data_IF_712500840489
#
_entry.id   IF_712500840489
#
_cell.length_a   1.000
_cell.length_b   1.000
_cell.length_c   1.000
_cell.angle_alpha   90.00
_cell.angle_beta   90.00
_cell.angle_gamma   90.00
#
_symmetry.space_group_name_H-M   'P 1'
#
loop_
_entity.id
_entity.type
_entity.pdbx_description
1 polymer ?
#
# COMPACT_ATOMS: atom_id res chain seq x y z
N UNK A 1 11.32 5.69 -2.54
CA UNK A 1 10.11 5.85 -3.50
C UNK A 1 9.33 4.52 -2.56
N UNK A 2 7.74 4.59 -2.32
CA UNK A 2 7.15 3.84 -1.92
C UNK A 2 5.77 4.16 -1.93
N UNK A 3 4.99 2.48 -1.50
CA UNK A 3 3.45 3.11 -2.00
C UNK A 3 2.85 2.65 -0.05
N UNK A 4 2.22 3.67 -0.22
CA UNK A 4 1.23 3.42 1.19
C UNK A 4 -0.28 2.72 0.47
N UNK A 5 -0.50 1.61 1.32
CA UNK A 5 -2.02 0.86 0.37
C UNK A 5 -2.89 0.94 1.66
N UNK A 6 -3.81 1.60 1.40
CA UNK A 6 -4.74 1.31 2.80
C UNK A 6 -5.96 0.49 2.45
N UNK A 7 -6.02 -0.42 3.20
CA UNK A 7 -7.03 -1.87 2.84
C UNK A 7 -7.49 -1.94 4.28
N UNK A 8 -8.18 -3.34 4.20
CA UNK A 8 -9.02 -3.79 5.30
C UNK A 8 -9.55 -5.48 4.70
N UNK A 9 -9.65 -6.67 6.11
CA UNK A 9 -9.36 -7.40 5.70
C UNK A 9 -11.04 -7.92 4.98
N UNK A 10 -12.00 -7.06 5.44
CA UNK A 10 -13.15 -7.20 5.25
C UNK A 10 -13.59 -6.69 3.79
N UNK A 11 -12.71 -6.16 3.00
CA UNK A 11 -12.50 -5.65 2.02
C UNK A 11 -12.31 -6.71 0.61
N UNK A 12 -13.24 -6.86 -0.11
CA UNK A 12 -13.17 -7.95 -1.01
C UNK A 12 -11.61 -8.07 -1.93
N UNK A 13 -12.42 -6.78 -2.45
CA UNK A 13 -10.95 -6.22 -3.69
C UNK A 13 -9.67 -5.97 -3.05
N UNK A 14 -9.58 -5.57 -1.66
CA UNK A 14 -8.03 -5.23 -1.42
C UNK A 14 -7.33 -7.03 -1.18
N UNK A 15 -8.56 -8.15 -0.58
CA UNK A 15 -7.96 -8.85 -0.10
C UNK A 15 -7.59 -10.24 -1.95
N UNK A 16 -8.05 -9.62 -2.65
CA UNK A 16 -7.91 -10.28 -4.32
C UNK A 16 -6.49 -9.85 -4.60
N UNK A 17 -6.44 -8.22 -4.45
CA UNK A 17 -5.21 -7.37 -5.37
C UNK A 17 -4.07 -7.44 -4.46
N UNK A 18 -4.25 -8.28 -2.79
CA UNK A 18 -3.03 -8.61 -2.47
C UNK A 18 -1.73 -9.35 -3.46
N UNK A 19 -2.28 -10.05 -3.47
CA UNK A 19 -0.97 -11.23 -4.20
C UNK A 19 -0.49 -10.54 -5.12
N UNK A 20 -1.09 -8.94 -6.27
CA UNK A 20 -0.49 -8.20 -6.67
C UNK A 20 0.13 -7.06 -5.89
N UNK A 21 0.18 -6.43 -4.99
CA UNK A 21 0.60 -5.70 -4.12
C UNK A 21 2.13 -6.17 -3.89
N UNK A 22 2.04 -7.90 -3.64
CA UNK A 22 3.26 -8.22 -3.34
C UNK A 22 4.17 -8.75 -4.42
N UNK A 23 3.59 -9.14 -5.20
CA UNK A 23 4.43 -9.22 -6.79
C UNK A 23 5.24 -7.98 -7.01
N UNK A 24 4.48 -6.77 -6.96
CA UNK A 24 5.31 -5.29 -6.72
C UNK A 24 6.02 -5.13 -5.87
N UNK A 25 5.98 -5.28 -4.69
CA UNK A 25 6.88 -4.94 -3.73
C UNK A 25 7.84 -5.82 -4.41
N UNK A 26 8.14 -7.41 -4.61
CA UNK A 26 9.04 -8.48 -4.94
C UNK A 26 9.95 -7.88 -5.75
N UNK A 27 8.80 -7.25 -7.24
CA UNK A 27 9.75 -6.93 -8.85
C UNK A 27 10.83 -5.40 -8.06
N UNK A 28 10.41 -4.45 -7.18
CA UNK A 28 11.32 -3.32 -6.59
C UNK A 28 12.22 -3.70 -5.45
N UNK A 29 11.83 -4.59 -4.55
CA UNK A 29 12.80 -4.38 -3.64
C UNK A 29 14.21 -4.46 -3.71
N UNK A 30 14.92 -3.47 -2.64
CA UNK A 30 16.28 -3.61 -2.87
C UNK A 30 16.85 -2.76 -3.78
N UNK A 31 15.62 -1.99 -4.55
CA UNK A 31 16.19 -0.84 -5.60
C UNK A 31 16.09 0.44 -5.08
N UNK A 32 15.26 0.72 -3.58
CA UNK A 32 15.11 1.55 -2.74
C UNK A 32 13.64 1.86 -2.99
N UNK A 33 12.48 1.04 -2.94
CA UNK A 33 11.17 0.81 -3.03
C UNK A 33 10.55 -0.17 -2.17
N UNK A 34 9.84 0.55 -1.67
CA UNK A 34 8.99 -0.44 -0.32
C UNK A 34 7.54 -0.26 -0.54
N UNK A 35 6.91 -0.84 0.57
CA UNK A 35 5.50 -1.18 0.61
C UNK A 35 4.99 -0.95 2.37
N UNK A 36 3.77 0.12 2.50
CA UNK A 36 3.54 -0.19 3.99
C UNK A 36 2.07 -0.59 3.50
N UNK A 37 1.34 -1.44 4.22
CA UNK A 37 0.16 -1.57 4.09
C UNK A 37 -0.47 -1.21 5.27
N UNK A 38 -1.67 -0.31 5.44
CA UNK A 38 -2.00 0.71 6.43
C UNK A 38 -3.74 -0.16 6.49
N UNK A 39 -3.58 -0.99 7.42
CA UNK A 39 -5.06 -1.45 7.74
C UNK A 39 -5.87 -0.31 8.32
N UNK A 40 -7.70 -0.16 8.52
CA UNK A 40 -8.34 0.56 8.64
C UNK A 40 -8.36 0.77 9.45
N UNK A 41 -8.70 1.74 10.54
CA UNK A 41 -9.34 1.76 11.73
C UNK A 41 -10.31 1.19 12.68
N UNK A 42 -11.16 0.58 11.80
CA UNK A 42 -12.63 -0.42 11.81
C UNK A 42 -12.15 -2.07 11.99
N UNK A 43 -10.74 -1.93 11.17
CA UNK A 43 -10.69 -3.34 10.98
C UNK A 43 -9.77 -4.21 12.51
N UNK A 44 -10.36 -5.26 13.14
CA UNK A 44 -9.84 -5.94 13.70
C UNK A 44 -8.56 -5.95 14.11
N UNK A 45 -7.65 -5.82 14.79
CA UNK A 45 -6.05 -6.25 14.68
C UNK A 45 -6.02 -7.72 15.29
N UNK A 46 -6.88 -8.39 15.51
CA UNK A 46 -6.18 -9.80 15.65
C UNK A 46 -6.60 -10.14 14.11
N UNK A 47 -7.20 -9.84 13.36
CA UNK A 47 -7.86 -10.29 11.93
C UNK A 47 -6.14 -9.59 10.80
N UNK A 48 -5.96 -8.58 11.38
CA UNK A 48 -4.95 -7.65 10.38
C UNK A 48 -3.62 -8.60 10.43
N UNK A 49 -3.55 -9.21 11.54
CA UNK A 49 -2.03 -9.81 12.37
C UNK A 49 -2.03 -11.37 11.62
N UNK A 50 -3.68 -12.17 11.66
CA UNK A 50 -4.00 -13.09 11.06
C UNK A 50 -3.79 -12.87 9.95
N UNK A 51 -4.11 -12.21 8.94
CA UNK A 51 -4.33 -12.24 7.73
C UNK A 51 -2.51 -11.95 7.05
N UNK A 52 -1.59 -11.50 7.61
CA UNK A 52 -0.58 -11.03 7.23
C UNK A 52 0.57 -12.08 8.00
N UNK A 53 0.38 -12.66 8.76
CA UNK A 53 0.98 -13.84 8.94
C UNK A 53 0.79 -15.49 8.01
N UNK A 54 -0.30 -15.63 7.70
CA UNK A 54 -0.80 -16.32 7.34
C UNK A 54 -1.14 -16.17 5.51
N UNK A 55 -0.66 -15.26 5.12
CA UNK A 55 -0.24 -14.48 3.84
C UNK A 55 0.96 -14.16 3.83
N UNK A 56 2.16 -14.26 4.26
CA UNK A 56 2.90 -14.28 4.78
C UNK A 56 3.68 -12.91 4.20
N UNK A 57 3.32 -11.97 4.42
CA UNK A 57 3.50 -10.59 3.37
C UNK A 57 4.73 -10.03 3.66
N UNK A 58 5.31 -9.88 2.81
CA UNK A 58 6.82 -9.58 2.67
C UNK A 58 6.98 -8.16 3.28
N UNK A 59 6.37 -7.17 3.60
CA UNK A 59 6.57 -5.46 3.94
C UNK A 59 5.56 -5.42 4.72
N UNK A 60 5.94 -4.43 5.73
CA UNK A 60 5.22 -3.32 6.41
C UNK A 60 3.90 -3.28 6.80
N UNK A 61 3.09 -3.91 7.44
CA UNK A 61 1.50 -3.57 8.14
C UNK A 61 1.53 -2.87 9.36
N UNK A 62 0.89 -2.10 9.19
CA UNK A 62 0.37 -1.28 10.22
C UNK A 62 -1.20 -1.06 10.58
N UNK A 63 -1.54 -0.64 11.91
CA UNK A 63 -2.49 -0.55 12.30
C UNK A 63 -2.98 0.72 12.64
N UNK A 64 -3.98 1.32 11.58
CA UNK A 64 -4.51 2.74 12.28
C UNK A 64 -5.60 2.95 13.18
N UNK A 65 -5.31 2.77 14.15
CA UNK A 65 -6.03 2.19 15.52
C UNK A 65 -6.80 3.54 15.68
N UNK A 66 -6.26 4.97 15.50
CA UNK A 66 -6.88 6.16 15.73
C UNK A 66 -7.83 6.71 14.52
N UNK A 67 -7.74 6.34 13.30
CA UNK A 67 -7.91 6.57 12.02
C UNK A 67 -6.80 8.18 11.79
N UNK A 68 -5.67 8.43 12.23
CA UNK A 68 -4.81 9.63 12.15
C UNK A 68 -4.50 9.42 10.47
N UNK A 69 -3.92 8.25 10.32
CA UNK A 69 -3.06 8.15 8.97
C UNK A 69 -4.47 8.35 7.76
N UNK A 70 -5.41 7.43 8.20
CA UNK A 70 -6.20 8.04 7.22
C UNK A 70 -6.81 9.47 6.99
N UNK A 71 -6.77 10.11 7.83
CA UNK A 71 -6.91 11.57 7.97
C UNK A 71 -5.56 12.67 7.93
N UNK A 72 -4.30 11.96 7.75
CA UNK A 72 -3.34 12.59 6.82
C UNK A 72 -3.23 12.25 5.71
N UNK A 73 -3.74 11.46 4.74
CA UNK A 73 -4.00 11.34 3.82
C UNK A 73 -5.17 11.62 2.93
N UNK A 74 -6.17 12.66 3.51
CA UNK A 74 -7.30 13.24 3.21
C UNK A 74 -8.55 12.15 3.47
N UNK A 75 -8.35 12.03 4.38
CA UNK A 75 -9.79 11.22 4.96
C UNK A 75 -9.97 9.85 4.02
N UNK A 76 -9.50 8.89 4.05
CA UNK A 76 -9.86 7.82 3.43
C UNK A 76 -11.09 6.86 3.34
N UNK A 77 -11.75 7.11 2.50
CA UNK A 77 -13.35 6.53 2.44
C UNK A 77 -13.77 5.34 1.54
N UNK A 78 -12.61 5.19 0.44
CA UNK A 78 -13.12 3.97 -0.52
C UNK A 78 -11.85 3.00 -0.27
N UNK A 79 -11.65 1.79 -0.01
CA UNK A 79 -10.80 0.84 0.27
C UNK A 79 -10.63 0.00 -1.08
N UNK A 80 -9.89 -0.67 -1.66
CA UNK A 80 -8.43 0.11 -1.75
C UNK A 80 -7.95 1.54 -2.34
N UNK A 81 -7.14 2.23 -1.13
CA UNK A 81 -6.72 3.31 -1.69
C UNK A 81 -5.32 3.61 -1.65
N UNK A 82 -4.87 3.64 -2.93
CA UNK A 82 -2.94 3.46 -2.50
C UNK A 82 -2.66 4.74 -2.83
N UNK A 83 -1.16 5.09 -2.49
CA UNK A 83 -0.52 6.64 -2.32
C UNK A 83 0.95 6.14 -3.20
N UNK A 84 1.48 6.28 -3.96
CA UNK A 84 2.68 6.22 -5.04
C UNK A 84 3.84 7.79 -4.12
N UNK A 85 4.75 7.15 -3.37
CA UNK A 85 5.43 8.85 -2.86
C UNK A 85 6.77 8.98 -3.56
N UNK A 86 7.43 9.93 -4.12
CA UNK A 86 8.71 9.87 -4.73
C UNK A 86 9.65 10.18 -3.32
N UNK A 87 11.50 10.15 -4.22
CA UNK A 87 12.31 10.07 -2.98
C UNK A 87 12.17 11.25 -2.35
N UNK A 88 11.12 12.10 -2.28
CA UNK A 88 11.35 13.50 -1.55
C UNK A 88 10.48 13.50 -1.02
N UNK A 89 9.67 12.42 -0.46
CA UNK A 89 8.44 12.23 0.17
C UNK A 89 7.23 12.76 -0.37
N UNK A 90 7.07 12.95 -1.58
CA UNK A 90 5.86 13.64 -1.74
C UNK A 90 4.94 12.76 -2.96
N UNK A 91 3.95 13.02 -2.03
CA UNK A 91 2.59 11.90 -3.08
C UNK A 91 2.43 12.47 -4.21
N UNK A 92 2.70 11.52 -5.47
CA UNK A 92 2.95 12.05 -7.13
C UNK A 92 1.36 11.09 -7.75
N UNK A 93 1.18 10.08 -7.11
CA UNK A 93 -0.34 9.67 -7.47
C UNK A 93 -1.07 9.22 -6.32
N UNK A 94 -2.04 8.62 -7.02
CA UNK A 94 -3.26 8.16 -5.79
C UNK A 94 -4.31 7.81 -6.77
N UNK A 95 -4.42 5.99 -6.48
CA UNK A 95 -5.95 5.37 -7.11
C UNK A 95 -6.43 5.24 -5.88
N UNK A 96 -7.79 4.94 -6.09
CA UNK A 96 -8.93 4.69 -5.50
C UNK A 96 -9.65 3.35 -5.93
N UNK A 97 -9.64 2.63 -5.76
CA UNK A 97 -10.03 1.26 -5.94
C UNK A 97 -8.43 0.63 -6.59
N UNK A 98 -9.05 -0.75 -6.83
CA UNK A 98 -7.35 -1.06 -7.34
C UNK A 98 -7.03 -0.56 -8.79
N UNK A 99 -5.65 -0.30 -8.56
CA UNK A 99 -4.60 0.24 -9.76
C UNK A 99 -4.59 -0.66 -10.75
N UNK A 100 -4.15 0.25 -11.83
CA UNK A 100 -3.66 -0.91 -12.97
C UNK A 100 -2.24 -0.77 -12.78
N UNK A 101 -2.06 -2.02 -12.43
CA UNK A 101 -0.66 -2.60 -12.24
C UNK A 101 0.65 -2.56 -13.02
N UNK A 102 0.22 -2.50 -14.33
CA UNK A 102 0.87 -2.72 -14.91
C UNK A 102 1.53 -1.35 -15.33
N UNK A 103 0.85 0.03 -15.47
CA UNK A 103 1.20 1.35 -15.12
C UNK A 103 1.68 2.05 -13.66
N UNK A 104 1.08 1.33 -12.87
CA UNK A 104 1.91 1.19 -11.68
C UNK A 104 3.59 1.31 -11.66
N UNK A 105 3.57 -0.24 -12.50
CA UNK A 105 4.86 -0.53 -12.14
C UNK A 105 5.72 0.55 -13.03
N UNK A 106 5.42 0.53 -13.89
CA UNK A 106 6.50 1.95 -15.23
C UNK A 106 6.64 3.11 -14.07
N UNK A 107 5.09 3.43 -13.93
CA UNK A 107 5.71 4.41 -12.81
C UNK A 107 6.64 4.67 -12.17
N UNK A 108 6.86 3.03 -10.70
CA UNK A 108 7.72 3.20 -10.02
C UNK A 108 9.43 3.42 -10.45
N UNK A 109 9.11 2.43 -11.66
CA UNK A 109 10.29 2.38 -12.42
C UNK A 109 10.58 3.56 -12.40
N UNK A 110 10.25 4.11 -13.41
CA UNK A 110 10.92 6.02 -13.89
C UNK A 110 10.69 6.68 -12.70
N UNK A 111 10.16 6.38 -11.32
CA UNK A 111 10.69 7.66 -10.14
C UNK A 111 12.08 6.90 -9.25
N UNK A 112 11.95 5.39 -9.61
CA UNK A 112 13.53 5.11 -9.04
C UNK A 112 14.79 5.41 -9.57
N UNK A 113 14.22 5.66 -11.26
CA UNK A 113 15.74 6.61 -11.86
C UNK A 113 15.86 7.77 -11.44
N UNK A 114 15.18 8.50 -11.08
CA UNK A 114 15.22 10.22 -10.65
C UNK A 114 16.29 9.91 -9.21
N UNK A 115 16.92 11.35 -9.66
CA UNK A 115 18.15 11.66 -8.60
C UNK A 115 17.35 12.16 -7.14
N UNK A 116 17.75 11.33 -5.79
CA UNK A 116 17.23 11.55 -4.64
C UNK A 116 16.90 13.13 -4.29
#
# INVERSE_FOLDING_TARGET
VYIVNFWATSCTTCVQEMPEVVDTYQRFAGQGFDVVAVAMSYDPPSYVVNFAQTRQLPFKVALDNTGAASRAFGEIKVTPSSFLVDKQGRIVKRWVGAPDFGKLHGEIAALLKEAA
#
